data_IF_103991914101
#
_entry.id   IF_103991914101
#
_cell.length_a   1.000
_cell.length_b   1.000
_cell.length_c   1.000
_cell.angle_alpha   90.00
_cell.angle_beta   90.00
_cell.angle_gamma   90.00
#
_symmetry.space_group_name_H-M   'P 1'
#
loop_
_entity.id
_entity.type
_entity.pdbx_description
1 polymer ?
#
# COMPACT_ATOMS: atom_id res chain seq x y z
N UNK A 1 -21.51 0.70 1.14
CA UNK A 1 -20.20 0.77 0.51
C UNK A 1 -19.19 0.65 1.92
N UNK A 2 -18.66 -0.59 2.03
CA UNK A 2 -17.74 -0.95 2.83
C UNK A 2 -16.61 -0.25 2.85
N UNK A 3 -15.83 -0.20 4.25
CA UNK A 3 -14.97 1.94 4.61
C UNK A 3 -15.58 2.38 4.25
N UNK A 4 -16.43 3.28 4.05
CA UNK A 4 -16.91 3.99 3.29
C UNK A 4 -16.19 5.49 3.94
N UNK A 5 -15.92 5.80 5.40
CA UNK A 5 -15.61 6.92 5.40
C UNK A 5 -13.90 7.09 4.71
N UNK A 6 -12.93 6.17 4.25
CA UNK A 6 -11.90 5.94 4.10
C UNK A 6 -12.14 5.79 2.59
N UNK A 7 -12.92 5.22 2.11
CA UNK A 7 -13.03 5.19 0.26
C UNK A 7 -13.88 6.39 -0.41
N UNK A 8 -14.66 6.93 1.05
CA UNK A 8 -15.43 8.53 0.48
C UNK A 8 -13.76 9.45 -0.09
N UNK A 9 -13.40 9.50 1.19
CA UNK A 9 -11.81 10.05 0.86
C UNK A 9 -10.98 9.93 -0.40
N UNK A 10 -10.76 8.65 -0.78
CA UNK A 10 -10.30 8.57 -2.02
C UNK A 10 -10.92 8.82 -3.51
N UNK A 11 -11.94 8.46 -3.36
CA UNK A 11 -12.67 9.60 -4.07
C UNK A 11 -12.84 10.69 -4.71
N UNK A 12 -12.89 11.32 -3.54
CA UNK A 12 -12.86 12.99 -3.15
C UNK A 12 -11.49 13.30 -3.57
N UNK A 13 -10.12 12.34 -3.78
CA UNK A 13 -9.05 13.09 -3.93
C UNK A 13 -9.06 12.39 -5.54
N UNK A 14 -9.75 11.66 -6.33
CA UNK A 14 -9.67 11.23 -7.49
C UNK A 14 -10.67 12.56 -8.04
N UNK A 15 -12.04 12.97 -7.64
CA UNK A 15 -12.64 13.76 -7.97
C UNK A 15 -11.85 14.98 -8.07
N UNK A 16 -10.89 15.78 -7.41
CA UNK A 16 -10.60 16.95 -6.75
C UNK A 16 -9.06 16.51 -8.38
N UNK A 17 -8.68 15.75 -8.46
CA UNK A 17 -7.53 15.66 -9.69
C UNK A 17 -7.88 14.94 -10.42
N UNK A 18 -8.55 15.51 -11.38
CA UNK A 18 -9.00 14.36 -12.75
C UNK A 18 -8.02 14.28 -13.33
N UNK A 19 -7.17 15.17 -13.53
CA UNK A 19 -6.18 15.06 -14.64
C UNK A 19 -5.23 14.06 -14.60
N UNK A 20 -4.78 14.18 -13.13
CA UNK A 20 -3.43 12.93 -12.49
C UNK A 20 -3.93 11.49 -12.25
N UNK A 21 -5.37 11.70 -11.84
CA UNK A 21 -5.68 10.59 -11.48
C UNK A 21 -6.29 9.42 -12.61
N UNK A 22 -6.16 10.15 -13.63
CA UNK A 22 -6.73 9.24 -15.11
C UNK A 22 -7.82 8.86 -15.26
N UNK A 23 -8.00 7.65 -16.15
CA UNK A 23 -9.24 7.01 -16.74
C UNK A 23 -10.28 6.07 -15.55
N UNK A 24 -9.45 5.26 -14.62
CA UNK A 24 -9.59 4.59 -14.03
C UNK A 24 -10.05 4.85 -12.70
N UNK A 25 -10.88 4.01 -12.33
CA UNK A 25 -11.57 4.64 -10.48
C UNK A 25 -9.97 3.67 -9.78
N UNK A 26 -10.15 4.34 -8.76
CA UNK A 26 -8.86 4.11 -7.59
C UNK A 26 -9.49 2.62 -6.91
N UNK A 27 -8.44 2.33 -6.25
CA UNK A 27 -8.39 1.17 -5.18
C UNK A 27 -9.40 1.66 -4.36
N UNK A 28 -10.61 0.64 -4.16
CA UNK A 28 -11.13 0.74 -2.93
C UNK A 28 -11.01 -0.10 -1.89
N UNK A 29 -11.29 0.13 -0.56
CA UNK A 29 -10.47 -1.04 0.37
C UNK A 29 -11.81 -1.65 0.67
N UNK A 30 -11.91 -2.89 1.11
CA UNK A 30 -12.63 -3.92 1.95
C UNK A 30 -12.84 -3.30 3.56
N UNK A 31 -13.72 -3.74 4.35
CA UNK A 31 -13.16 -3.50 5.53
C UNK A 31 -11.82 -3.66 6.05
N UNK A 32 -10.85 -3.05 6.97
CA UNK A 32 -9.67 -3.31 7.72
C UNK A 32 -9.63 -4.33 8.01
N UNK A 33 -8.97 -4.90 8.27
CA UNK A 33 -8.08 -5.62 10.02
C UNK A 33 -7.28 -5.19 10.54
N UNK A 34 -7.71 -4.72 11.55
CA UNK A 34 -6.95 -4.27 12.69
C UNK A 34 -6.13 -4.52 13.65
N UNK A 35 -5.11 -4.16 14.35
CA UNK A 35 -4.42 -4.86 15.80
C UNK A 35 -3.34 -6.11 15.27
N UNK A 36 -3.31 -5.40 13.82
CA UNK A 36 -2.10 -6.89 13.26
C UNK A 36 -0.98 -6.21 13.26
N UNK A 37 -0.91 -6.87 11.51
CA UNK A 37 0.64 -6.18 11.14
C UNK A 37 0.15 -5.54 9.35
N UNK A 38 0.37 -4.68 9.66
CA UNK A 38 -0.10 -3.73 8.34
C UNK A 38 1.39 -3.49 7.05
N UNK A 39 0.86 -3.91 5.95
CA UNK A 39 1.90 -4.14 4.91
C UNK A 39 1.52 -3.15 4.10
N UNK A 40 2.87 -2.38 3.70
CA UNK A 40 2.51 -0.88 2.38
C UNK A 40 3.47 -1.34 1.90
N UNK A 41 2.63 -1.38 0.27
CA UNK A 41 3.05 -0.62 -0.80
C UNK A 41 3.06 0.37 -1.44
N UNK A 42 3.36 -0.03 -2.47
CA UNK A 42 3.39 1.41 -3.39
C UNK A 42 2.12 1.77 -4.51
N UNK A 43 1.40 0.48 -4.96
CA UNK A 43 0.19 0.34 -5.78
C UNK A 43 0.59 -0.96 -6.45
N UNK A 44 -0.52 -1.62 -6.41
CA UNK A 44 -1.12 -3.04 -6.99
C UNK A 44 -0.54 -2.70 -9.28
N UNK A 45 -0.07 -3.49 -9.36
CA UNK A 45 0.15 -3.36 -10.62
C UNK A 45 -1.04 -4.13 -11.49
N UNK A 46 -1.37 -3.30 -12.55
CA UNK A 46 -2.47 -3.44 -13.30
C UNK A 46 -2.40 -4.64 -14.11
N UNK A 47 -3.06 -5.46 -14.14
CA UNK A 47 -2.91 -7.07 -14.84
C UNK A 47 -4.05 -7.49 -15.28
N UNK A 48 -4.46 -8.07 -16.57
CA UNK A 48 -5.32 -8.50 -17.14
C UNK A 48 -5.65 -10.19 -16.52
N UNK A 49 -4.27 -10.54 -16.72
CA UNK A 49 -4.21 -11.88 -16.09
C UNK A 49 -4.75 -12.20 -14.96
N UNK A 50 -4.04 -11.58 -13.95
CA UNK A 50 -4.03 -11.47 -12.34
C UNK A 50 -5.89 -11.44 -12.35
N UNK A 51 -6.37 -10.04 -12.94
CA UNK A 51 -7.78 -10.04 -12.77
C UNK A 51 -8.87 -11.44 -12.99
N UNK A 52 -8.44 -11.47 -14.02
CA UNK A 52 -9.24 -13.32 -14.80
C UNK A 52 -9.19 -14.06 -13.64
N UNK A 53 -7.67 -14.33 -13.01
CA UNK A 53 -7.64 -14.96 -11.96
C UNK A 53 -8.97 -14.75 -10.59
N UNK A 54 -8.61 -13.59 -10.40
CA UNK A 54 -9.56 -12.80 -9.30
C UNK A 54 -11.34 -13.11 -9.60
N UNK A 55 -11.40 -12.60 -10.69
CA UNK A 55 -12.98 -13.14 -11.00
C UNK A 55 -13.31 -14.38 -11.17
N UNK A 56 -12.70 -15.05 -11.79
CA UNK A 56 -12.51 -16.99 -11.37
C UNK A 56 -13.72 -17.48 -10.39
N UNK A 57 -15.01 -17.99 -10.99
CA UNK A 57 -16.32 -18.28 -10.24
C UNK A 57 -16.78 -16.98 -9.37
N UNK A 58 -16.80 -15.88 -9.99
CA UNK A 58 -17.44 -15.30 -9.18
C UNK A 58 -18.81 -14.75 -10.55
N UNK A 59 -19.59 -14.05 -9.87
CA UNK A 59 -20.92 -13.47 -10.92
C UNK A 59 -20.21 -12.55 -11.96
N UNK A 60 -18.81 -11.99 -11.60
CA UNK A 60 -18.46 -11.23 -12.67
C UNK A 60 -17.13 -11.93 -13.68
N UNK A 61 -17.49 -12.62 -13.81
CA UNK A 61 -16.64 -13.53 -14.22
C UNK A 61 -16.35 -13.40 -16.08
N UNK A 62 -17.32 -13.24 -16.14
CA UNK A 62 -17.51 -12.99 -17.75
C UNK A 62 -17.77 -11.29 -18.09
N UNK A 63 -17.44 -10.88 -17.46
CA UNK A 63 -17.99 -9.00 -17.61
C UNK A 63 -16.62 -8.04 -18.12
N UNK A 64 -16.75 -7.59 -18.89
CA UNK A 64 -15.62 -6.41 -19.16
C UNK A 64 -15.40 -5.66 -18.54
N UNK A 65 -13.86 -6.08 -17.60
CA UNK A 65 -13.57 -5.45 -16.18
C UNK A 65 -13.03 -4.12 -16.99
N UNK A 66 -12.30 -3.75 -18.03
CA UNK A 66 -12.00 -2.38 -18.61
C UNK A 66 -12.62 -1.48 -18.25
N UNK A 67 -14.18 -1.88 -18.14
CA UNK A 67 -15.33 -1.21 -18.61
C UNK A 67 -15.92 -0.31 -16.85
N UNK A 68 -15.74 -1.48 -16.08
CA UNK A 68 -16.14 -2.00 -15.24
C UNK A 68 -15.27 -0.85 -14.20
N UNK A 69 -13.90 -0.69 -14.45
CA UNK A 69 -12.89 -0.35 -13.68
C UNK A 69 -12.63 1.00 -13.75
N UNK A 70 -13.22 1.47 -15.46
CA UNK A 70 -13.46 3.32 -16.02
C UNK A 70 -14.12 3.44 -14.68
N UNK A 71 -13.94 5.09 -14.60
CA UNK A 71 -14.44 6.21 -13.61
C UNK A 71 -16.05 6.17 -13.67
N UNK A 72 -16.30 6.26 -15.21
CA UNK A 72 -17.73 5.98 -15.71
C UNK A 72 -19.00 4.85 -14.52
N UNK A 73 -18.15 3.97 -14.68
CA UNK A 73 -18.61 2.97 -13.55
C UNK A 73 -18.89 3.06 -12.05
N UNK A 74 -20.07 3.19 -11.85
CA UNK A 74 -20.70 3.81 -10.43
C UNK A 74 -20.66 2.60 -9.38
N UNK A 75 -20.18 1.16 -10.21
CA UNK A 75 -20.17 -0.08 -9.66
C UNK A 75 -18.77 -0.73 -8.20
N UNK A 76 -18.91 0.10 -7.46
CA UNK A 76 -17.92 0.47 -6.07
C UNK A 76 -18.39 -1.19 -5.13
N UNK A 77 -19.26 -1.86 -5.77
CA UNK A 77 -19.53 -3.17 -4.85
C UNK A 77 -18.28 -4.40 -5.59
N UNK A 78 -18.14 -4.09 -7.04
CA UNK A 78 -17.38 -4.64 -7.68
C UNK A 78 -16.00 -4.41 -7.23
N UNK A 79 -15.82 -3.00 -7.48
CA UNK A 79 -14.47 -2.69 -6.96
C UNK A 79 -13.69 -3.28 -5.95
N UNK A 80 -14.34 -3.34 -4.70
CA UNK A 80 -14.06 -3.67 -3.31
C UNK A 80 -13.82 -5.06 -3.09
N UNK A 81 -14.82 -5.68 -3.90
CA UNK A 81 -15.01 -7.05 -4.07
C UNK A 81 -13.57 -7.59 -5.02
N UNK A 82 -12.58 -6.59 -5.86
CA UNK A 82 -12.06 -7.35 -6.88
C UNK A 82 -10.70 -7.24 -5.69
N UNK A 83 -10.23 -6.20 -4.68
CA UNK A 83 -9.53 -6.03 -4.04
C UNK A 83 -9.61 -7.09 -2.40
N UNK A 84 -10.85 -7.30 -1.96
CA UNK A 84 -11.03 -8.34 -1.28
C UNK A 84 -10.20 -10.08 -1.52
N UNK A 85 -11.00 -10.20 -2.69
CA UNK A 85 -10.43 -11.25 -4.09
C UNK A 85 -9.23 -11.31 -3.88
N UNK A 86 -8.21 -10.17 -4.50
CA UNK A 86 -6.86 -10.19 -4.82
C UNK A 86 -6.05 -10.85 -3.70
N UNK A 87 -6.76 -10.73 -2.29
CA UNK A 87 -5.78 -11.05 -1.25
C UNK A 87 -5.94 -12.37 -1.14
N UNK A 88 -6.87 -13.00 -1.47
CA UNK A 88 -6.68 -14.76 -1.20
C UNK A 88 -6.11 -15.70 -2.55
N UNK A 89 -6.26 -14.59 -3.90
CA UNK A 89 -5.93 -15.29 -5.03
C UNK A 89 -4.62 -15.17 -5.49
N UNK A 90 -4.48 -13.91 -4.65
CA UNK A 90 -3.00 -13.32 -6.06
C UNK A 90 -2.00 -13.55 -5.12
N UNK A 91 -0.68 -14.48 -6.02
CA UNK A 91 0.40 -14.99 -5.46
C UNK A 91 1.22 -14.04 -5.10
N UNK A 92 1.53 -12.35 -5.16
CA UNK A 92 1.72 -11.05 -4.41
C UNK A 92 1.52 -11.70 -3.39
N UNK A 93 0.63 -11.96 -2.39
CA UNK A 93 -0.14 -11.64 -0.78
C UNK A 93 0.43 -13.10 -0.20
N UNK A 94 1.02 -14.26 -0.81
CA UNK A 94 1.07 -14.91 -0.15
C UNK A 94 2.09 -15.15 1.01
N UNK A 95 3.32 -14.07 1.05
CA UNK A 95 4.58 -13.68 1.41
C UNK A 95 3.98 -13.22 2.54
N UNK A 96 2.84 -12.19 2.69
CA UNK A 96 2.54 -10.95 3.64
C UNK A 96 1.44 -12.32 4.66
N UNK A 97 1.15 -13.18 3.90
CA UNK A 97 -0.01 -14.44 4.79
C UNK A 97 1.36 -14.49 5.42
N UNK A 98 2.17 -15.09 5.30
CA UNK A 98 2.86 -16.26 5.46
C UNK A 98 3.52 -15.87 7.09
N UNK A 99 4.24 -14.31 6.57
CA UNK A 99 4.80 -13.99 7.88
C UNK A 99 3.73 -13.81 9.01
N UNK A 100 2.34 -12.67 8.46
CA UNK A 100 1.35 -12.70 9.92
C UNK A 100 0.96 -13.98 10.17
N UNK A 101 0.98 -15.34 9.31
CA UNK A 101 0.72 -16.45 10.21
C UNK A 101 1.66 -16.86 11.57
N UNK A 102 2.87 -16.87 11.10
CA UNK A 102 4.21 -17.22 11.90
C UNK A 102 4.09 -16.36 13.18
N UNK A 103 3.04 -15.72 13.26
CA UNK A 103 2.94 -14.37 14.72
C UNK A 103 1.69 -14.65 15.38
N UNK A 104 1.05 -15.20 14.63
CA UNK A 104 -1.25 -15.33 15.01
C UNK A 104 -1.42 -13.93 14.83
N UNK A 105 -1.06 -13.24 13.75
CA UNK A 105 -1.45 -11.92 14.05
C UNK A 105 -2.23 -11.61 12.84
N UNK A 106 -3.29 -10.47 12.72
CA UNK A 106 -4.13 -10.21 11.55
C UNK A 106 -2.82 -10.04 10.51
N UNK A 107 -3.49 -9.75 9.08
CA UNK A 107 -2.51 -9.52 7.95
C UNK A 107 -2.96 -8.56 7.45
N UNK A 108 -3.22 -7.03 6.90
CA UNK A 108 -3.64 -5.91 6.59
C UNK A 108 -2.23 -5.44 5.08
N UNK A 109 -3.06 -5.50 4.20
CA UNK A 109 -2.27 -4.61 2.98
C UNK A 109 -2.79 -3.11 2.65
N UNK A 110 -2.39 -1.98 2.60
CA UNK A 110 -2.49 -0.66 1.52
C UNK A 110 -1.55 -0.65 1.17
N UNK A 111 -1.66 0.24 -0.43
CA UNK A 111 -0.95 0.82 -1.01
C UNK A 111 -0.40 2.58 -0.97
N UNK A 112 0.44 3.43 -0.86
CA UNK A 112 0.71 4.61 -0.60
C UNK A 112 -0.22 5.17 -1.54
N UNK A 113 -0.21 4.71 -2.72
CA UNK A 113 -1.23 5.43 -3.66
C UNK A 113 -2.14 4.66 -4.44
N UNK A 114 -3.36 5.17 -5.12
CA UNK A 114 -4.52 4.39 -5.38
C UNK A 114 -4.79 3.59 -6.98
N UNK A 115 -3.93 4.43 -7.76
CA UNK A 115 -4.15 4.32 -9.05
C UNK A 115 -4.16 2.79 -9.95
N UNK A 116 -4.71 2.50 -10.73
CA UNK A 116 -4.98 1.55 -11.28
C UNK A 116 -3.24 1.54 -12.57
N UNK A 117 -2.33 1.59 -12.23
CA UNK A 117 -1.17 1.66 -13.30
C UNK A 117 -0.19 0.67 -13.50
N UNK A 118 0.02 0.05 -14.72
CA UNK A 118 0.82 -0.43 -15.18
C UNK A 118 2.36 -0.65 -15.28
N UNK A 119 2.67 0.47 -14.60
CA UNK A 119 4.39 1.12 -14.63
C UNK A 119 4.96 1.83 -13.70
N UNK A 120 6.03 1.59 -12.77
CA UNK A 120 5.99 2.24 -11.59
C UNK A 120 7.00 3.58 -12.48
N UNK A 121 7.39 3.52 -13.47
CA UNK A 121 7.26 4.90 -14.12
C UNK A 121 6.26 5.75 -14.61
N UNK A 122 5.22 5.39 -14.89
CA UNK A 122 4.06 6.35 -14.90
C UNK A 122 3.51 6.48 -13.89
N UNK A 123 3.74 5.92 -12.83
CA UNK A 123 3.20 5.87 -11.43
C UNK A 123 4.06 6.84 -10.56
N UNK A 124 4.87 7.26 -10.71
CA UNK A 124 5.92 8.27 -10.58
C UNK A 124 5.80 9.45 -11.20
N UNK A 125 5.67 9.89 -12.34
CA UNK A 125 5.06 10.90 -12.99
C UNK A 125 3.58 11.43 -12.78
N UNK A 126 2.83 10.60 -12.59
CA UNK A 126 1.27 11.55 -12.23
C UNK A 126 1.70 12.31 -10.71
N UNK A 127 2.28 11.71 -9.41
CA UNK A 127 2.66 12.08 -8.54
C UNK A 127 4.15 12.91 -8.20
N UNK A 128 4.94 13.15 -8.95
CA UNK A 128 6.01 13.82 -8.57
C UNK A 128 5.52 15.78 -8.99
N UNK A 129 6.15 16.02 -8.73
CA UNK A 129 6.58 17.70 -9.47
C UNK A 129 8.07 17.47 -10.10
N UNK A 130 7.61 18.21 -11.20
CA UNK A 130 9.10 17.84 -12.87
C UNK A 130 9.60 19.22 -12.63
N UNK A 131 10.49 19.16 -11.79
CA UNK A 131 11.78 20.31 -11.58
C UNK A 131 12.64 20.38 -13.25
N UNK A 132 12.13 20.77 -14.48
CA UNK A 132 12.77 20.38 -15.51
C UNK A 132 14.31 20.98 -15.67
N UNK A 133 14.36 21.89 -14.37
CA UNK A 133 16.07 22.53 -14.42
C UNK A 133 16.74 21.96 -13.75
N UNK A 134 16.75 20.95 -12.81
CA UNK A 134 17.20 20.93 -11.67
C UNK A 134 17.34 18.88 -11.75
N UNK A 135 18.29 18.53 -12.52
CA UNK A 135 18.07 17.12 -12.73
C UNK A 135 18.94 16.42 -11.06
N UNK A 136 19.34 16.93 -10.49
CA UNK A 136 19.99 16.83 -8.96
C UNK A 136 19.03 16.95 -7.48
N UNK A 137 17.99 17.86 -7.75
CA UNK A 137 17.21 17.93 -6.57
C UNK A 137 16.44 16.30 -6.07
N UNK A 138 16.11 16.49 -4.88
CA UNK A 138 15.38 15.28 -4.25
C UNK A 138 13.92 15.33 -4.10
N UNK A 139 13.49 14.06 -4.26
CA UNK A 139 12.37 13.86 -4.51
C UNK A 139 11.24 14.39 -4.16
N UNK A 140 10.36 15.27 -4.93
CA UNK A 140 9.16 16.00 -4.25
C UNK A 140 7.98 15.04 -4.88
N UNK A 141 6.83 15.45 -4.01
CA UNK A 141 5.91 15.16 -4.25
C UNK A 141 4.37 16.53 -4.82
N UNK A 142 3.51 16.07 -5.72
CA UNK A 142 2.54 17.22 -6.06
C UNK A 142 1.65 17.33 -5.29
N UNK A 143 0.63 18.06 -5.29
CA UNK A 143 -0.25 18.21 -4.43
C UNK A 143 -1.46 16.75 -4.33
N UNK A 144 -1.37 16.17 -5.75
CA UNK A 144 -1.90 14.85 -5.69
C UNK A 144 -1.81 13.49 -5.46
N UNK A 145 -0.10 13.51 -5.23
CA UNK A 145 0.25 12.43 -4.54
C UNK A 145 0.29 12.98 -2.94
N UNK A 146 0.80 14.15 -2.48
CA UNK A 146 0.40 14.26 -0.97
C UNK A 146 -0.97 14.18 -0.41
N UNK A 147 -1.96 14.27 -1.03
CA UNK A 147 -3.56 14.22 -0.82
C UNK A 147 -3.62 12.71 -0.70
N UNK A 148 -3.08 11.68 -1.28
CA UNK A 148 -2.88 10.19 -0.86
C UNK A 148 -2.44 10.29 -0.40
N UNK A 149 -1.30 10.26 0.64
CA UNK A 149 -0.65 10.38 1.71
C UNK A 149 -1.00 10.89 2.72
N UNK A 150 -2.03 11.35 2.76
CA UNK A 150 -3.27 11.81 3.79
C UNK A 150 -3.81 10.97 4.31
N UNK A 151 -4.65 10.63 3.24
CA UNK A 151 -5.46 9.50 3.39
C UNK A 151 -4.90 8.03 3.84
N UNK A 152 -3.59 7.68 3.39
CA UNK A 152 -2.78 6.87 3.73
C UNK A 152 -2.64 6.78 5.30
N UNK A 153 -2.13 7.62 5.76
CA UNK A 153 -1.92 7.71 7.10
C UNK A 153 -3.86 7.95 8.41
N UNK A 154 -4.19 8.54 7.75
CA UNK A 154 -5.84 8.26 8.45
C UNK A 154 -6.27 6.34 8.05
N UNK A 155 -5.59 5.78 7.15
CA UNK A 155 -6.14 4.43 6.96
C UNK A 155 -5.32 3.72 8.16
N UNK A 156 -3.36 4.24 8.52
CA UNK A 156 -2.68 3.90 9.11
C UNK A 156 -3.15 3.73 11.18
N UNK A 157 -3.89 5.25 11.20
CA UNK A 157 -4.99 5.23 12.33
C UNK A 157 -6.07 4.27 12.66
N UNK A 158 -6.27 4.22 11.38
CA UNK A 158 -7.72 3.77 11.56
C UNK A 158 -7.41 1.71 11.75
N UNK A 159 -6.11 1.48 11.35
CA UNK A 159 -5.74 -0.36 11.17
C UNK A 159 -5.55 0.02 12.37
N UNK A 160 -4.78 0.77 13.06
CA UNK A 160 -3.95 1.04 14.60
C UNK A 160 -3.22 -0.35 14.42
N UNK A 161 -2.24 -0.72 13.93
CA UNK A 161 -1.54 -1.81 13.67
C UNK A 161 -0.05 -2.19 14.88
N UNK A 162 0.32 -3.40 15.13
CA UNK A 162 0.82 -3.37 15.97
C UNK A 162 2.59 -3.32 15.60
N UNK A 163 2.60 -2.71 14.19
CA UNK A 163 3.46 -3.29 13.19
C UNK A 163 3.63 -3.11 11.85
N UNK A 164 4.34 -1.79 11.37
CA UNK A 164 4.28 -2.02 10.04
C UNK A 164 5.01 -2.92 9.21
N UNK A 165 5.19 -2.75 8.06
CA UNK A 165 6.19 -3.40 7.07
C UNK A 165 6.24 -2.89 5.62
N UNK A 166 7.43 -1.81 5.80
CA UNK A 166 7.17 -0.90 4.31
C UNK A 166 7.87 -2.02 2.93
N UNK A 167 7.08 -2.98 2.44
CA UNK A 167 7.20 -3.83 1.31
C UNK A 167 7.55 -3.17 -0.01
N UNK A 168 7.95 -2.19 0.01
CA UNK A 168 8.42 -1.10 -1.42
C UNK A 168 9.48 -0.47 -1.19
N UNK A 169 10.88 -0.29 -1.97
CA UNK A 169 11.59 0.47 -2.09
C UNK A 169 11.67 2.37 -1.94
N UNK A 170 10.91 2.52 -2.95
CA UNK A 170 10.48 3.88 -2.96
C UNK A 170 9.36 4.14 -2.17
N UNK A 171 8.30 3.48 -1.64
CA UNK A 171 7.51 3.62 -0.41
C UNK A 171 8.47 3.89 0.70
N UNK A 172 8.54 2.91 0.96
CA UNK A 172 9.92 3.52 2.02
C UNK A 172 10.79 4.77 1.99
N UNK A 173 11.68 5.39 0.63
CA UNK A 173 12.17 6.14 0.68
C UNK A 173 10.78 7.69 0.92
N UNK A 174 9.95 7.62 0.51
CA UNK A 174 8.38 8.70 0.92
C UNK A 174 8.32 8.97 2.15
N UNK A 175 8.46 7.39 2.57
CA UNK A 175 7.62 7.55 4.01
C UNK A 175 9.07 8.09 5.01
N UNK A 176 9.99 7.56 5.12
CA UNK A 176 11.42 7.91 5.28
C UNK A 176 11.90 9.11 5.26
N UNK A 177 11.48 10.00 3.87
CA UNK A 177 11.89 10.97 3.74
C UNK A 177 10.63 11.97 3.99
N UNK A 178 9.54 11.87 4.17
CA UNK A 178 8.56 12.10 3.43
C UNK A 178 7.74 12.90 5.29
N UNK A 179 7.62 14.78 4.90
CA UNK A 179 7.22 15.85 5.96
C UNK A 179 5.84 15.34 6.30
N UNK A 180 5.10 14.03 6.22
CA UNK A 180 3.84 13.79 6.79
C UNK A 180 4.28 12.46 7.48
N UNK A 181 5.57 11.88 7.82
CA UNK A 181 5.73 10.88 8.61
C UNK A 181 6.71 11.03 9.00
N UNK A 182 6.58 10.74 11.01
CA UNK A 182 7.70 11.00 11.82
C UNK A 182 8.32 9.73 11.95
N UNK A 183 9.30 9.34 11.94
CA UNK A 183 10.33 8.08 11.95
C UNK A 183 11.25 8.51 13.01
N UNK A 184 11.66 7.49 13.86
CA UNK A 184 12.90 7.34 14.86
C UNK A 184 13.64 7.75 14.17
N UNK A 185 14.96 8.45 15.02
CA UNK A 185 16.17 8.30 14.70
C UNK A 185 16.64 7.47 14.55
N UNK A 186 17.93 7.73 14.10
CA UNK A 186 19.04 6.47 14.09
C UNK A 186 19.56 5.91 14.97
N UNK A 187 19.25 6.49 16.38
CA UNK A 187 19.36 5.75 17.71
C UNK A 187 18.36 4.55 17.85
N UNK A 188 17.45 4.64 17.55
CA UNK A 188 16.58 3.65 17.82
C UNK A 188 16.40 2.24 17.17
N UNK A 189 16.97 2.37 15.71
CA UNK A 189 17.17 1.62 14.68
C UNK A 189 18.09 0.72 15.40
N UNK A 190 19.41 1.18 15.83
CA UNK A 190 21.05 0.57 16.48
C UNK A 190 20.42 -0.05 17.86
N UNK A 191 19.23 0.44 18.46
CA UNK A 191 19.04 -0.50 19.73
C UNK A 191 18.02 -1.54 19.33
N UNK A 192 17.06 -1.38 18.56
CA UNK A 192 16.25 -2.85 18.41
C UNK A 192 15.94 -3.17 17.40
N UNK A 193 16.97 -2.84 16.52
CA UNK A 193 17.10 -3.34 14.96
C UNK A 193 15.63 -2.83 13.75
N UNK A 194 15.08 -2.03 14.48
CA UNK A 194 13.25 -1.26 13.47
C UNK A 194 13.59 -0.07 14.02
N UNK A 195 12.79 0.44 12.88
CA UNK A 195 12.60 1.82 13.38
C UNK A 195 11.16 2.30 13.46
N UNK A 196 10.49 3.38 14.37
CA UNK A 196 9.28 3.46 14.25
C UNK A 196 9.03 4.62 14.01
N UNK A 197 7.31 4.65 13.53
CA UNK A 197 6.38 5.36 12.61
C UNK A 197 5.65 5.85 14.18
N UNK A 198 5.72 7.72 14.33
CA UNK A 198 4.90 8.37 15.68
C UNK A 198 3.49 8.65 14.97
N UNK A 199 2.65 8.13 15.72
CA UNK A 199 1.03 8.68 15.28
C UNK A 199 0.18 8.78 16.62
N UNK A 200 0.02 9.66 16.52
CA UNK A 200 -1.24 10.40 17.81
C UNK A 200 -0.24 9.66 19.20
N UNK A 201 0.61 10.25 19.29
CA UNK A 201 1.79 9.97 20.63
C UNK A 201 2.13 8.63 20.71
N UNK A 202 1.47 7.30 19.44
CA UNK A 202 2.01 6.02 19.94
C UNK A 202 3.53 5.82 18.88
N UNK A 203 4.30 5.82 19.32
CA UNK A 203 5.53 4.64 18.41
C UNK A 203 5.04 3.38 17.88
N UNK A 204 4.75 3.17 16.95
CA UNK A 204 4.69 2.04 15.83
C UNK A 204 5.70 1.47 15.56
N UNK A 205 6.58 0.24 15.50
CA UNK A 205 7.69 -0.26 14.93
C UNK A 205 7.65 -0.75 13.54
N UNK A 206 7.99 0.13 12.38
CA UNK A 206 8.13 -0.03 11.48
C UNK A 206 9.71 -0.92 10.34
N UNK A 207 9.25 -1.48 9.92
CA UNK A 207 10.21 -1.88 8.96
C UNK A 207 10.51 -1.48 7.76
N UNK A 208 11.48 -1.03 6.88
CA UNK A 208 11.67 -0.87 5.54
C UNK A 208 12.36 -1.90 4.67
N UNK A 209 11.68 -2.54 3.76
CA UNK A 209 12.28 -3.95 3.36
C UNK A 209 12.44 -3.28 1.90
N UNK A 210 12.91 -4.24 1.08
CA UNK A 210 12.36 -4.48 -0.11
C UNK A 210 11.24 -5.15 -0.66
N UNK A 211 10.83 -5.17 -1.76
CA UNK A 211 9.15 -6.07 -2.42
C UNK A 211 9.57 -7.25 -1.92
N UNK A 212 8.43 -7.99 -1.27
CA UNK A 212 8.47 -9.51 -0.68
C UNK A 212 7.87 -10.36 -1.60
N UNK A 213 7.29 -9.72 -2.75
CA UNK A 213 7.08 -10.60 -4.39
C UNK A 213 7.37 -9.81 -5.37
N UNK A 214 7.59 -10.34 -6.32
CA UNK A 214 7.92 -10.00 -7.52
C UNK A 214 9.67 -9.96 -8.12
N UNK A 215 9.90 -9.28 -9.25
CA UNK A 215 10.96 -8.89 -9.85
C UNK A 215 12.72 -8.43 -8.73
N UNK A 216 12.04 -7.79 -7.86
CA UNK A 216 13.26 -7.68 -6.99
C UNK A 216 13.13 -7.33 -5.61
N UNK A 217 12.57 -9.35 -5.37
CA UNK A 217 11.91 -9.66 -4.52
C UNK A 217 13.02 -9.66 -3.42
N UNK A 218 12.91 -9.76 -1.98
CA UNK A 218 13.74 -9.97 -0.84
C UNK A 218 14.31 -11.75 -1.15
N UNK A 219 15.87 -12.13 -1.36
CA UNK A 219 16.35 -13.52 -1.25
C UNK A 219 15.58 -14.27 0.42
N UNK A 220 15.45 -15.41 -0.04
CA UNK A 220 15.22 -16.23 0.94
C UNK A 220 16.23 -15.82 2.30
N UNK A 221 16.97 -15.55 2.49
CA UNK A 221 17.89 -15.40 3.77
C UNK A 221 17.25 -13.94 4.15
N UNK A 222 17.27 -13.09 2.86
CA UNK A 222 16.57 -11.89 3.43
C UNK A 222 15.14 -11.75 3.92
N UNK A 223 14.50 -12.61 3.94
CA UNK A 223 13.09 -12.91 4.32
C UNK A 223 13.10 -13.97 5.30
N UNK A 224 14.13 -14.56 5.43
CA UNK A 224 14.42 -15.11 6.85
C UNK A 224 14.76 -14.25 8.01
N UNK A 225 15.45 -13.57 7.72
CA UNK A 225 16.27 -12.30 8.79
C UNK A 225 15.05 -11.29 9.07
N UNK A 226 14.42 -10.96 8.01
CA UNK A 226 12.73 -9.70 8.24
C UNK A 226 11.89 -10.86 9.18
N UNK A 227 11.60 -11.72 9.20
CA UNK A 227 10.70 -12.68 9.82
C UNK A 227 11.47 -12.72 11.17
N UNK A 228 12.55 -13.32 11.64
CA UNK A 228 13.18 -12.85 13.19
C UNK A 228 13.14 -11.99 13.69
N UNK A 229 13.91 -10.61 13.02
CA UNK A 229 13.41 -9.10 13.82
C UNK A 229 11.96 -9.34 13.48
N UNK A 230 10.76 -9.44 13.12
CA UNK A 230 9.56 -9.46 13.20
C UNK A 230 9.40 -10.24 14.60
N UNK A 231 9.79 -11.15 14.51
CA UNK A 231 9.34 -11.62 15.77
C UNK A 231 10.30 -11.36 17.22
N UNK A 232 11.11 -10.57 17.04
CA UNK A 232 11.60 -10.28 18.45
C UNK A 232 10.88 -8.83 18.43
N UNK A 233 10.44 -8.31 18.13
CA UNK A 233 9.09 -6.99 18.31
C UNK A 233 8.33 -7.67 19.84
N UNK A 234 7.87 -8.99 19.52
CA UNK A 234 6.65 -9.61 20.84
C UNK A 234 7.77 -10.42 21.89
N UNK A 235 8.68 -10.94 21.24
CA UNK A 235 10.10 -11.54 22.48
C UNK A 235 10.21 -10.56 23.29
N UNK A 236 9.12 -10.05 24.47
CA UNK A 236 9.55 -9.26 25.57
C UNK A 236 9.61 -10.52 26.59
#
# INVERSE_FOLDING_TARGET
>A
MENEHINSKILEVWKNYKKESGIYHPILYPDFKKEGILFIGLNPSFSKKAFRKILNGTEYQKVNMIEKLKRESNDFDFLILLEKRAIDVYNYFVKFQEISKSLDLACQHIDLFYFRETTQNKAKERIRNYDKANKAKKFSLNNFGISQLRVALEMIKEINPKLIVVANAFASDIINNGSLFTISGEKIFREKGYDTLEIDNKQIPIFFSSMLSGQRALDTHSLRRLKWQIKRVFDK
#
